data_IF_596684635574
#
_entry.id   IF_596684635574
#
_cell.length_a   1.000
_cell.length_b   1.000
_cell.length_c   1.000
_cell.angle_alpha   90.00
_cell.angle_beta   90.00
_cell.angle_gamma   90.00
#
_symmetry.space_group_name_H-M   'P 1'
#
loop_
_entity.id
_entity.type
_entity.pdbx_description
1 polymer ?
#
# COMPACT_ATOMS: atom_id res chain seq x y z
N UNK A 1 22.65 -10.07 37.87
CA UNK A 1 21.76 -9.09 37.82
C UNK A 1 21.46 -9.39 35.99
N UNK A 2 19.90 -8.84 35.95
CA UNK A 2 19.84 -8.59 34.06
C UNK A 2 19.61 -7.87 33.72
N UNK A 3 20.31 -7.70 32.45
CA UNK A 3 20.58 -6.46 31.36
C UNK A 3 19.92 -6.89 30.10
N UNK A 4 19.66 -5.85 29.63
CA UNK A 4 19.08 -6.00 28.05
C UNK A 4 20.30 -5.24 26.92
N UNK A 5 20.65 -6.17 26.00
CA UNK A 5 21.34 -5.39 25.14
C UNK A 5 20.80 -5.53 23.41
N UNK A 6 20.86 -4.71 22.86
CA UNK A 6 20.42 -4.84 21.50
C UNK A 6 21.68 -5.39 20.63
N UNK A 7 21.83 -6.86 20.24
CA UNK A 7 22.82 -7.35 19.08
C UNK A 7 23.07 -6.63 18.13
N UNK A 8 22.31 -5.56 17.43
CA UNK A 8 23.14 -5.64 16.09
C UNK A 8 24.38 -4.40 16.33
N UNK A 9 24.48 -3.78 17.03
CA UNK A 9 25.39 -2.85 17.82
C UNK A 9 25.99 -3.20 18.94
N UNK A 10 25.42 -3.64 19.57
CA UNK A 10 26.07 -4.20 21.19
C UNK A 10 25.76 -3.12 22.48
N UNK A 11 24.80 -2.56 21.74
CA UNK A 11 24.35 -1.50 22.48
C UNK A 11 23.32 -1.68 23.92
N UNK A 12 24.29 -1.36 25.23
CA UNK A 12 23.19 -1.80 26.83
C UNK A 12 21.82 -1.21 26.12
N UNK A 13 20.78 -1.58 26.67
CA UNK A 13 19.66 -1.01 26.93
C UNK A 13 19.32 -0.24 28.06
N UNK A 14 19.31 -1.80 29.05
CA UNK A 14 19.44 -1.60 30.48
C UNK A 14 20.30 -2.49 31.63
N UNK A 15 20.34 -2.17 32.74
CA UNK A 15 21.28 -3.01 33.34
C UNK A 15 20.17 -2.84 34.96
N UNK A 16 20.17 -4.15 35.50
CA UNK A 16 18.65 -4.41 36.53
C UNK A 16 17.46 -3.16 35.89
N UNK A 17 17.55 -2.49 36.73
CA UNK A 17 16.12 -1.50 37.05
C UNK A 17 16.64 -0.09 36.42
N UNK A 18 18.24 -0.26 35.80
CA UNK A 18 18.42 1.09 35.13
C UNK A 18 18.54 1.02 33.89
N UNK A 19 17.40 2.24 33.20
CA UNK A 19 18.11 2.28 31.91
C UNK A 19 19.20 3.03 31.51
N UNK A 20 19.96 2.21 30.62
CA UNK A 20 21.15 2.97 30.13
C UNK A 20 21.44 3.53 29.10
N UNK A 21 20.02 3.38 28.02
CA UNK A 21 20.38 4.57 26.68
C UNK A 21 19.59 4.99 26.94
N UNK A 22 20.17 6.64 25.86
CA UNK A 22 19.47 7.58 26.18
C UNK A 22 17.38 7.87 25.73
N UNK A 23 17.52 6.29 24.98
CA UNK A 23 16.08 6.78 24.22
C UNK A 23 14.97 5.80 25.49
N UNK A 24 14.25 7.00 25.61
CA UNK A 24 13.47 6.95 26.61
C UNK A 24 12.41 5.49 26.97
N UNK A 25 12.11 5.49 25.28
CA UNK A 25 11.30 4.30 25.23
C UNK A 25 11.41 2.87 25.19
N UNK A 26 12.62 2.84 25.97
CA UNK A 26 13.49 1.41 26.17
C UNK A 26 12.81 1.79 27.76
N UNK A 27 12.59 0.63 28.30
CA UNK A 27 12.72 0.70 29.68
C UNK A 27 12.24 -0.76 30.09
N UNK A 28 12.89 -1.27 31.30
CA UNK A 28 12.69 -2.45 31.64
C UNK A 28 11.83 -2.65 32.95
N UNK A 29 11.02 -3.93 32.96
CA UNK A 29 9.98 -4.05 33.86
C UNK A 29 9.85 -5.72 34.79
N UNK A 30 10.17 -5.26 35.98
CA UNK A 30 10.40 -6.30 36.73
C UNK A 30 9.30 -6.40 37.73
N UNK A 31 8.37 -7.92 37.38
CA UNK A 31 7.50 -8.23 38.08
C UNK A 31 7.70 -8.40 39.75
N UNK A 32 6.90 -7.36 40.44
CA UNK A 32 7.31 -7.79 42.33
C UNK A 32 7.31 -9.27 42.53
N UNK A 33 8.22 -9.87 43.34
CA UNK A 33 8.00 -10.91 43.79
C UNK A 33 8.52 -12.14 42.67
N UNK A 34 8.96 -12.01 41.45
CA UNK A 34 9.34 -12.86 40.23
C UNK A 34 11.14 -12.81 39.90
N UNK A 35 11.42 -14.13 39.03
CA UNK A 35 12.17 -14.10 38.64
C UNK A 35 12.26 -13.01 37.11
N UNK A 36 11.12 -12.53 36.75
CA UNK A 36 10.36 -12.15 35.48
C UNK A 36 10.82 -10.92 34.75
N UNK A 37 12.03 -10.46 34.06
CA UNK A 37 12.74 -9.34 33.72
C UNK A 37 11.81 -9.37 31.89
N UNK A 38 11.15 -8.24 31.78
CA UNK A 38 10.46 -7.46 30.77
C UNK A 38 11.13 -6.83 29.74
N UNK A 39 11.71 -6.22 28.77
CA UNK A 39 12.42 -5.19 27.84
C UNK A 39 10.43 -4.84 27.70
N UNK A 40 10.82 -3.61 27.51
CA UNK A 40 9.36 -2.45 27.25
C UNK A 40 10.03 -1.64 26.08
N UNK A 41 9.26 -1.53 25.02
CA UNK A 41 9.77 -0.63 23.62
C UNK A 41 8.43 -0.02 23.54
N UNK A 42 8.27 1.47 23.88
CA UNK A 42 7.29 2.33 23.83
C UNK A 42 7.07 2.68 22.29
N UNK A 43 6.07 2.76 21.73
CA UNK A 43 5.39 2.84 20.05
C UNK A 43 6.88 2.48 19.41
N UNK A 44 7.16 1.05 19.23
CA UNK A 44 7.57 0.56 18.60
C UNK A 44 7.96 0.89 16.70
N UNK A 45 8.90 1.07 16.33
CA UNK A 45 9.53 1.34 15.05
C UNK A 45 10.02 0.27 13.58
N UNK A 46 9.60 0.22 12.84
CA UNK A 46 10.45 -0.85 11.88
C UNK A 46 11.56 -0.83 12.15
N UNK A 47 12.29 -0.08 12.79
CA UNK A 47 13.83 0.25 12.86
C UNK A 47 14.42 -0.45 14.09
N UNK A 48 13.53 -1.12 14.92
CA UNK A 48 14.07 -1.74 16.58
C UNK A 48 13.52 -3.02 16.31
N UNK A 49 12.73 -3.45 15.29
CA UNK A 49 12.67 -4.70 14.77
C UNK A 49 15.01 -5.52 15.06
N UNK A 50 14.82 -7.00 15.56
CA UNK A 50 16.06 -7.20 15.37
C UNK A 50 16.19 -8.28 16.70
N UNK A 51 17.00 -9.06 16.51
CA UNK A 51 17.56 -9.69 17.86
C UNK A 51 18.18 -8.73 19.40
N UNK A 52 17.60 -9.32 20.35
CA UNK A 52 17.96 -8.59 21.49
C UNK A 52 17.96 -9.46 22.41
N UNK A 53 19.07 -9.23 23.17
CA UNK A 53 19.66 -10.16 24.69
C UNK A 53 19.55 -9.97 25.71
N UNK A 54 18.81 -10.50 26.68
CA UNK A 54 18.94 -10.79 27.91
C UNK A 54 19.92 -11.59 28.35
N UNK A 55 20.58 -10.76 29.04
CA UNK A 55 21.91 -11.26 29.80
C UNK A 55 22.08 -11.42 31.01
N UNK A 56 22.51 -12.31 32.16
CA UNK A 56 22.94 -12.65 33.13
C UNK A 56 23.70 -12.82 33.80
N UNK A 57 24.44 -12.02 34.60
CA UNK A 57 25.91 -11.49 34.69
C UNK A 57 26.05 -12.97 36.11
N UNK A 58 26.04 -14.02 35.69
CA UNK A 58 26.61 -15.32 36.12
C UNK A 58 28.02 -15.06 35.80
N UNK A 59 29.10 -16.13 36.63
CA UNK A 59 30.19 -16.64 35.89
C UNK A 59 29.88 -18.50 35.78
N UNK A 60 29.87 -18.37 34.31
CA UNK A 60 30.16 -18.17 33.03
C UNK A 60 28.47 -17.28 32.71
N UNK A 61 28.60 -16.50 31.85
CA UNK A 61 27.50 -15.12 31.75
C UNK A 61 26.21 -16.53 31.26
N UNK A 62 24.85 -16.12 31.05
CA UNK A 62 24.07 -16.91 30.71
C UNK A 62 23.37 -15.64 29.93
N UNK A 63 22.44 -16.33 28.98
CA UNK A 63 22.09 -15.38 27.63
C UNK A 63 21.27 -16.23 27.10
N UNK A 64 19.85 -15.46 26.84
CA UNK A 64 18.67 -15.30 25.80
C UNK A 64 18.33 -14.68 24.76
N UNK A 65 18.46 -14.96 23.61
CA UNK A 65 18.46 -14.03 22.26
C UNK A 65 16.75 -14.40 21.96
N UNK A 66 15.98 -13.02 22.07
CA UNK A 66 14.76 -12.87 21.27
C UNK A 66 14.84 -12.19 20.00
N UNK A 67 14.14 -12.20 19.05
CA UNK A 67 13.83 -11.57 18.11
C UNK A 67 12.83 -11.08 18.24
N UNK A 68 12.59 -9.64 17.95
CA UNK A 68 11.27 -8.84 17.93
C UNK A 68 11.21 -8.20 16.31
N UNK A 69 9.98 -8.68 15.75
CA UNK A 69 8.94 -8.37 14.99
C UNK A 69 8.69 -7.05 15.15
N UNK A 70 8.67 -6.06 14.06
CA UNK A 70 7.28 -5.26 14.33
C UNK A 70 7.00 -4.86 12.71
N UNK A 71 5.35 -5.49 13.03
CA UNK A 71 4.58 -4.96 11.65
C UNK A 71 3.86 -3.84 11.62
N UNK A 72 3.82 -3.40 10.36
CA UNK A 72 2.96 -2.10 10.50
C UNK A 72 1.70 -2.62 9.26
N UNK A 73 0.76 -2.82 10.25
CA UNK A 73 -0.52 -3.05 9.43
C UNK A 73 -1.44 -1.83 8.70
N UNK A 74 -1.05 -2.54 7.42
CA UNK A 74 -1.90 -1.60 6.09
C UNK A 74 -3.54 -2.36 5.83
N UNK A 75 -4.67 -1.45 5.04
CA UNK A 75 -5.44 -1.52 4.63
C UNK A 75 -4.84 -1.68 2.98
N UNK A 76 -5.73 -2.74 2.42
CA UNK A 76 -5.53 -2.59 1.20
C UNK A 76 -6.90 -2.90 0.28
N UNK A 77 -7.24 -1.91 -0.97
CA UNK A 77 -8.42 -2.04 -1.78
C UNK A 77 -7.94 -2.97 -3.02
N UNK A 78 -8.37 -4.17 -3.23
CA UNK A 78 -7.93 -5.11 -4.44
C UNK A 78 -9.01 -4.49 -6.03
N UNK A 79 -7.86 -3.92 -6.55
CA UNK A 79 -8.68 -3.63 -8.23
C UNK A 79 -8.12 -1.66 -8.46
N UNK A 80 -7.52 -1.37 -6.89
CA UNK A 80 -6.54 -0.20 -7.47
C UNK A 80 -5.32 0.27 -8.27
N UNK A 81 -5.30 1.13 -8.44
CA UNK A 81 -5.92 2.60 -7.92
C UNK A 81 -6.75 3.16 -8.35
N UNK A 82 -7.31 2.93 -9.67
CA UNK A 82 -8.46 3.39 -10.47
C UNK A 82 -9.53 1.97 -10.72
N UNK A 83 -10.85 2.16 -10.56
CA UNK A 83 -11.31 1.39 -10.64
C UNK A 83 -12.52 1.97 -11.89
N UNK A 84 -12.86 1.46 -12.77
CA UNK A 84 -13.78 1.84 -13.90
C UNK A 84 -15.26 1.09 -13.58
N UNK A 85 -16.58 1.61 -13.59
CA UNK A 85 -17.50 1.07 -14.19
C UNK A 85 -18.80 1.98 -14.81
N UNK A 86 -20.13 0.89 -15.17
CA UNK A 86 -20.91 1.34 -16.15
C UNK A 86 -21.72 2.02 -15.11
N UNK A 87 -22.87 3.07 -15.30
CA UNK A 87 -23.62 3.95 -14.54
C UNK A 87 -24.73 2.68 -14.63
N UNK A 88 -26.04 2.70 -13.50
CA UNK A 88 -26.56 1.55 -13.19
C UNK A 88 -25.74 0.18 -12.34
N UNK A 89 -24.71 0.11 -12.59
CA UNK A 89 -23.55 -0.98 -12.02
C UNK A 89 -23.89 -0.68 -10.54
N UNK A 90 -23.43 -2.09 -9.69
CA UNK A 90 -23.16 -2.26 -8.35
C UNK A 90 -22.00 -1.92 -7.92
N UNK A 91 -21.32 -1.06 -7.58
CA UNK A 91 -19.79 -0.60 -7.19
C UNK A 91 -19.88 -1.71 -5.67
N UNK A 92 -18.66 -2.44 -5.51
CA UNK A 92 -18.71 -3.48 -4.19
C UNK A 92 -16.50 -3.23 -4.33
N UNK A 93 -16.39 -2.27 -3.24
CA UNK A 93 -15.07 -2.36 -2.67
C UNK A 93 -15.02 -2.82 -1.55
N UNK A 94 -13.75 -4.12 -1.50
CA UNK A 94 -13.54 -4.62 -0.56
C UNK A 94 -12.07 -4.26 0.24
N UNK A 95 -12.23 -3.44 1.34
CA UNK A 95 -11.27 -3.35 1.81
C UNK A 95 -10.68 -4.26 2.74
N UNK A 96 -8.86 -5.26 2.87
CA UNK A 96 -8.69 -5.82 3.31
C UNK A 96 -7.58 -4.96 4.54
N UNK A 97 -7.84 -5.76 5.70
CA UNK A 97 -6.71 -5.44 6.81
C UNK A 97 -6.03 -6.19 6.49
N UNK A 98 -4.46 -5.95 6.03
CA UNK A 98 -3.35 -6.90 6.22
C UNK A 98 -2.46 -6.97 7.50
N UNK A 99 -1.44 -7.92 7.90
CA UNK A 99 -0.34 -7.99 9.14
C UNK A 99 -1.04 -7.13 9.92
N UNK A 100 -2.59 -7.77 10.51
CA UNK A 100 -3.01 -7.42 11.97
C UNK A 100 -2.89 -7.88 13.17
N UNK A 101 -2.39 -7.73 14.21
CA UNK A 101 -2.06 -8.73 15.17
C UNK A 101 -3.46 -8.45 16.05
N UNK A 102 -4.05 -7.55 16.21
CA UNK A 102 -5.42 -7.63 16.67
C UNK A 102 -6.78 -6.98 15.70
N UNK A 103 -8.14 -7.10 15.47
CA UNK A 103 -8.98 -6.67 14.90
C UNK A 103 -9.03 -5.09 15.00
N UNK A 104 -9.50 -4.22 13.94
CA UNK A 104 -9.66 -2.86 14.19
C UNK A 104 -11.15 -2.64 15.07
N UNK A 105 -10.83 -1.87 16.24
CA UNK A 105 -12.51 -1.28 16.46
C UNK A 105 -13.41 -0.70 15.31
N UNK A 106 -13.00 -0.23 14.78
CA UNK A 106 -13.68 0.64 13.51
C UNK A 106 -13.12 0.66 12.25
N UNK A 107 -13.84 0.58 11.01
CA UNK A 107 -13.87 0.55 9.41
C UNK A 107 -14.44 1.23 8.86
N UNK A 108 -13.49 2.81 8.81
CA UNK A 108 -14.14 3.98 8.27
C UNK A 108 -14.33 4.09 6.37
N UNK A 109 -15.13 4.79 5.98
CA UNK A 109 -15.30 4.86 4.38
C UNK A 109 -15.25 6.24 4.32
N UNK A 110 -14.71 6.94 3.43
CA UNK A 110 -14.76 7.97 2.83
C UNK A 110 -14.75 8.03 1.72
N UNK A 111 -15.90 9.10 0.87
CA UNK A 111 -15.83 9.64 -0.51
C UNK A 111 -15.53 11.27 -0.63
N UNK A 112 -14.69 11.18 -1.54
CA UNK A 112 -13.72 12.92 -1.35
C UNK A 112 -13.26 13.77 -0.02
N UNK A 113 -13.24 13.00 1.25
CA UNK A 113 -12.63 13.21 2.19
C UNK A 113 -14.07 13.04 2.98
N UNK A 114 -15.14 12.91 3.03
CA UNK A 114 -16.67 12.67 3.29
C UNK A 114 -16.83 11.66 4.26
N UNK A 115 -17.31 11.11 5.58
CA UNK A 115 -17.44 9.92 5.73
C UNK A 115 -19.12 9.82 5.10
N UNK A 116 -18.47 8.64 4.60
CA UNK A 116 -20.15 8.06 4.45
C UNK A 116 -21.00 7.76 5.12
N UNK A 117 -22.08 8.69 5.16
CA UNK A 117 -23.05 8.05 5.84
C UNK A 117 -24.15 7.01 5.58
N UNK A 118 -24.03 5.69 5.61
CA UNK A 118 -25.15 4.49 5.86
C UNK A 118 -26.16 4.44 6.01
N UNK A 119 -26.48 5.22 7.35
CA UNK A 119 -27.82 5.12 8.17
C UNK A 119 -28.70 6.60 7.79
N UNK A 120 -28.55 7.29 6.67
CA UNK A 120 -29.34 7.76 6.13
C UNK A 120 -29.72 8.37 4.37
N UNK A 121 -28.78 7.09 4.30
CA UNK A 121 -29.05 7.45 2.32
C UNK A 121 -29.39 5.64 2.30
N UNK A 122 -31.03 5.52 2.05
CA UNK A 122 -31.78 5.14 1.73
C UNK A 122 -31.76 4.53 -0.31
N UNK A 123 -30.52 4.74 -0.69
CA UNK A 123 -29.69 4.89 -1.53
C UNK A 123 -29.27 3.88 -1.88
N UNK A 124 -29.72 2.21 -1.27
CA UNK A 124 -28.95 0.84 -1.24
C UNK A 124 -27.35 1.09 -1.06
N UNK A 125 -27.05 2.08 -0.04
CA UNK A 125 -25.50 1.90 0.05
C UNK A 125 -25.58 1.17 1.37
N UNK A 126 -24.29 0.75 1.45
CA UNK A 126 -24.09 -0.34 2.55
C UNK A 126 -22.61 -0.92 2.70
N UNK A 127 -22.51 -0.80 4.03
CA UNK A 127 -21.14 -1.31 5.00
C UNK A 127 -21.37 -2.69 5.96
N UNK A 128 -20.41 -3.50 4.95
CA UNK A 128 -20.62 -4.79 5.70
C UNK A 128 -18.95 -5.48 6.33
N UNK A 129 -19.04 -5.05 7.70
CA UNK A 129 -17.24 -5.78 8.30
C UNK A 129 -17.28 -7.03 9.25
N UNK A 130 -16.50 -7.80 8.19
CA UNK A 130 -16.42 -9.67 8.75
C UNK A 130 -15.07 -9.07 9.29
N UNK A 131 -14.55 -9.47 10.65
CA UNK A 131 -13.81 -9.46 11.37
C UNK A 131 -12.59 -10.59 11.77
N UNK A 132 -13.46 -12.20 10.81
CA UNK A 132 -12.93 -13.19 11.05
C UNK A 132 -12.68 -13.73 10.01
N UNK A 133 -11.33 -14.57 9.40
CA UNK A 133 -10.10 -15.10 10.30
C UNK A 133 -9.27 -13.47 9.60
N UNK A 134 -9.86 -12.85 8.57
CA UNK A 134 -9.47 -11.57 8.67
C UNK A 134 -10.13 -10.10 8.84
N UNK A 135 -9.96 -8.91 8.91
CA UNK A 135 -10.70 -8.21 8.80
C UNK A 135 -10.86 -7.73 7.55
N UNK A 136 -12.61 -7.71 6.59
CA UNK A 136 -12.79 -7.59 5.37
C UNK A 136 -13.98 -6.53 5.44
N UNK A 137 -13.52 -5.23 5.32
CA UNK A 137 -14.36 -4.81 4.88
C UNK A 137 -15.48 -4.35 3.85
N UNK A 138 -16.88 -4.15 3.01
CA UNK A 138 -17.12 -4.30 1.80
C UNK A 138 -17.91 -2.93 2.07
N UNK A 139 -17.94 -1.63 1.13
CA UNK A 139 -18.90 -0.94 0.34
C UNK A 139 -19.49 -1.02 -0.77
N UNK A 140 -20.82 -1.29 -0.49
CA UNK A 140 -21.91 -1.61 -2.14
C UNK A 140 -22.74 -0.45 -1.90
N UNK A 141 -22.37 0.03 -3.06
CA UNK A 141 -23.15 1.01 -3.71
C UNK A 141 -24.36 0.38 -4.72
N UNK A 142 -25.41 0.31 -4.81
CA UNK A 142 -26.33 0.18 -6.01
C UNK A 142 -26.63 0.69 -6.78
N UNK A 143 -26.75 0.73 -8.11
CA UNK A 143 -27.32 1.52 -9.37
C UNK A 143 -26.05 2.80 -9.54
N UNK A 144 -24.85 2.54 -9.28
CA UNK A 144 -24.51 3.55 -9.75
C UNK A 144 -24.28 4.41 -10.33
N UNK A 145 -24.04 6.25 -10.10
CA UNK A 145 -23.81 6.85 -11.00
C UNK A 145 -23.31 8.18 -10.84
N UNK A 146 -22.91 8.65 -12.19
CA UNK A 146 -21.62 9.23 -12.70
C UNK A 146 -21.35 10.62 -11.71
N UNK A 147 -21.90 11.03 -10.16
CA UNK A 147 -21.71 11.94 -9.42
C UNK A 147 -21.19 10.97 -7.76
N UNK A 148 -21.12 9.15 -7.94
CA UNK A 148 -20.88 8.59 -7.62
C UNK A 148 -19.40 8.69 -7.48
N UNK A 149 -18.61 8.50 -8.59
CA UNK A 149 -16.87 9.17 -8.94
C UNK A 149 -16.45 9.92 -7.73
N UNK A 150 -15.30 9.84 -7.85
CA UNK A 150 -14.82 10.22 -6.42
C UNK A 150 -13.12 9.10 -5.83
N UNK A 151 -12.80 9.65 -4.64
CA UNK A 151 -11.93 9.22 -4.12
C UNK A 151 -12.61 8.39 -3.11
N UNK A 152 -12.06 7.09 -3.02
CA UNK A 152 -13.20 6.47 -1.80
C UNK A 152 -11.47 5.71 -1.24
N UNK A 153 -11.96 6.03 0.32
CA UNK A 153 -10.77 5.86 1.46
C UNK A 153 -11.55 4.47 2.22
N UNK A 154 -10.52 3.54 2.33
CA UNK A 154 -10.82 2.50 3.62
C UNK A 154 -9.96 3.15 4.62
N UNK A 155 -10.29 3.73 6.20
CA UNK A 155 -9.76 4.30 7.03
C UNK A 155 -10.55 3.35 8.19
N UNK A 156 -9.24 2.25 8.63
CA UNK A 156 -9.30 1.23 10.03
C UNK A 156 -8.33 2.27 11.16
N UNK A 157 -9.39 2.02 12.48
CA UNK A 157 -8.75 2.20 13.71
C UNK A 157 -7.04 2.07 13.86
N UNK A 158 -6.45 1.10 13.76
CA UNK A 158 -5.38 0.30 13.93
C UNK A 158 -4.38 -0.02 12.82
N UNK A 159 -4.63 0.39 11.42
CA UNK A 159 -4.11 0.13 10.23
C UNK A 159 -4.06 1.44 9.46
N UNK A 160 -2.25 1.28 8.51
CA UNK A 160 -2.35 2.14 7.69
C UNK A 160 -3.66 2.52 6.94
N UNK A 161 -4.62 3.46 6.16
CA UNK A 161 -5.49 3.73 5.57
C UNK A 161 -5.11 3.08 3.90
N UNK A 162 -6.24 2.78 3.38
CA UNK A 162 -5.86 3.04 1.57
C UNK A 162 -7.28 3.20 0.92
N UNK A 163 -6.85 3.68 -0.31
CA UNK A 163 -7.37 4.71 -1.02
C UNK A 163 -7.09 4.36 -2.91
N UNK A 164 -9.08 4.31 -3.86
CA UNK A 164 -8.94 4.17 -4.51
C UNK A 164 -9.87 5.03 -5.35
N UNK A 165 -9.45 5.18 -6.38
CA UNK A 165 -10.34 6.17 -7.59
C UNK A 165 -11.51 5.83 -8.44
N UNK A 166 -12.51 5.92 -7.85
CA UNK A 166 -13.58 5.47 -8.69
C UNK A 166 -14.67 6.58 -9.73
N UNK A 167 -14.16 5.75 -11.21
CA UNK A 167 -14.97 6.63 -12.19
C UNK A 167 -16.06 5.77 -12.91
N UNK A 168 -17.46 6.53 -12.38
CA UNK A 168 -18.60 5.83 -13.77
C UNK A 168 -18.77 6.68 -14.75
N UNK A 169 -18.91 5.60 -15.49
CA UNK A 169 -19.07 5.41 -17.46
C UNK A 169 -20.27 5.95 -17.79
N UNK A 170 -21.14 7.07 -18.05
CA UNK A 170 -21.81 7.01 -19.17
C UNK A 170 -22.52 5.79 -20.15
N UNK A 171 -22.96 4.80 -20.22
CA UNK A 171 -22.97 3.87 -21.01
C UNK A 171 -23.19 4.15 -22.72
N UNK A 172 -23.11 5.25 -23.03
CA UNK A 172 -23.51 5.81 -24.21
C UNK A 172 -21.83 5.83 -25.10
N UNK A 173 -20.83 5.27 -24.47
CA UNK A 173 -19.63 5.36 -26.04
C UNK A 173 -18.73 3.99 -25.88
N UNK A 174 -19.33 3.80 -27.16
CA UNK A 174 -18.63 2.25 -27.47
C UNK A 174 -17.64 2.79 -28.54
N UNK A 175 -16.61 4.18 -28.20
CA UNK A 175 -15.71 4.56 -29.33
C UNK A 175 -14.15 4.27 -29.10
N UNK A 176 -13.90 3.03 -29.38
CA UNK A 176 -12.10 2.90 -30.29
C UNK A 176 -12.50 2.02 -31.30
N UNK A 177 -13.62 2.56 -31.77
CA UNK A 177 -13.00 1.94 -33.17
C UNK A 177 -12.10 2.64 -34.28
N UNK A 178 -11.19 2.33 -33.85
CA UNK A 178 -10.02 2.49 -34.85
C UNK A 178 -10.50 2.44 -36.50
N UNK A 179 -11.99 2.24 -37.55
CA UNK A 179 -11.32 1.64 -38.50
C UNK A 179 -10.51 2.86 -39.60
N UNK A 180 -9.40 1.96 -39.84
CA UNK A 180 -8.27 2.57 -40.79
C UNK A 180 -9.23 3.19 -42.18
N UNK A 181 -9.89 4.54 -42.28
CA UNK A 181 -10.04 4.55 -43.67
C UNK A 181 -8.89 5.38 -44.17
N UNK A 182 -8.55 4.00 -45.46
CA UNK A 182 -7.88 4.27 -46.84
C UNK A 182 -8.91 4.96 -47.57
N UNK A 183 -8.19 6.29 -47.36
CA UNK A 183 -8.27 7.33 -48.60
C UNK A 183 -7.84 6.90 -49.44
N UNK A 184 -8.47 6.28 -50.53
CA UNK A 184 -8.29 5.94 -51.82
C UNK A 184 -7.72 7.05 -52.42
N UNK A 185 -6.39 7.29 -52.72
CA UNK A 185 -5.81 8.13 -53.31
C UNK A 185 -6.07 8.34 -54.74
N UNK A 186 -6.69 8.93 -55.60
CA UNK A 186 -7.08 9.23 -56.47
C UNK A 186 -6.23 8.96 -57.67
N UNK A 187 -6.03 8.21 -58.38
CA UNK A 187 -4.81 8.49 -59.80
C UNK A 187 -4.52 9.77 -60.42
N UNK A 188 -3.34 10.08 -60.78
CA UNK A 188 -2.97 11.14 -61.09
C UNK A 188 -2.29 10.66 -62.37
N UNK A 189 -2.68 10.52 -63.85
CA UNK A 189 -2.16 9.71 -64.40
C UNK A 189 -1.59 10.62 -65.10
N UNK A 190 -0.08 11.34 -65.63
CA UNK A 190 0.72 11.79 -66.49
C UNK A 190 1.82 11.65 -66.76
N UNK A 191 2.23 11.51 -67.74
CA UNK A 191 4.15 11.24 -67.46
C UNK A 191 4.84 11.76 -67.84
N UNK A 192 5.82 12.24 -66.64
CA UNK A 192 6.73 13.21 -66.37
C UNK A 192 7.37 13.38 -65.24
N UNK A 193 8.13 12.36 -64.85
CA UNK A 193 9.34 12.35 -63.89
C UNK A 193 9.86 11.12 -63.75
N UNK A 194 10.37 11.09 -65.03
CA UNK A 194 11.72 9.63 -65.04
C UNK A 194 13.14 10.37 -65.44
N UNK A 195 13.65 10.96 -64.38
CA UNK A 195 15.23 10.41 -64.11
C UNK A 195 15.47 11.47 -63.05
N UNK A 196 16.00 10.16 -62.13
CA UNK A 196 17.10 10.44 -61.01
C UNK A 196 17.68 9.83 -59.96
N UNK A 197 17.78 8.80 -60.16
CA UNK A 197 18.28 7.67 -59.43
C UNK A 197 19.47 7.59 -59.99
N UNK A 198 21.05 7.58 -59.22
CA UNK A 198 22.08 7.22 -58.80
C UNK A 198 23.42 8.51 -58.74
N UNK A 199 22.73 9.26 -57.73
CA UNK A 199 24.18 10.44 -56.79
C UNK A 199 23.97 10.36 -55.20
N UNK A 200 22.90 9.60 -54.67
CA UNK A 200 23.04 9.80 -53.34
C UNK A 200 23.51 8.50 -52.32
N UNK A 201 23.88 7.31 -53.21
CA UNK A 201 24.83 6.29 -52.64
C UNK A 201 26.21 6.24 -52.53
N UNK A 202 26.98 6.93 -52.85
CA UNK A 202 27.95 7.32 -53.16
C UNK A 202 29.13 8.24 -52.19
N UNK A 203 28.09 9.10 -51.23
CA UNK A 203 28.51 10.18 -50.26
C UNK A 203 28.62 9.80 -48.21
N UNK A 204 27.50 8.92 -48.18
CA UNK A 204 27.16 8.11 -46.99
C UNK A 204 28.54 7.35 -46.32
N UNK A 205 29.22 6.40 -47.12
CA UNK A 205 30.39 5.64 -47.13
C UNK A 205 31.64 6.08 -46.63
N UNK A 206 31.61 7.42 -46.83
CA UNK A 206 32.97 8.18 -46.76
C UNK A 206 32.91 8.59 -44.55
N UNK A 207 31.51 8.60 -44.24
CA UNK A 207 31.57 9.87 -43.05
C UNK A 207 31.85 9.03 -42.02
N UNK A 208 31.36 7.81 -41.74
CA UNK A 208 32.01 6.65 -41.05
C UNK A 208 33.51 6.35 -40.59
N UNK A 209 34.38 6.56 -41.27
CA UNK A 209 35.62 6.06 -41.13
C UNK A 209 36.61 7.17 -40.16
N UNK A 210 36.04 8.53 -39.85
CA UNK A 210 36.67 9.55 -39.23
C UNK A 210 35.49 10.40 -38.62
N UNK A 211 35.26 9.85 -37.44
CA UNK A 211 35.34 10.44 -35.84
C UNK A 211 35.01 9.01 -34.89
#
# INVERSE_FOLDING_TARGET
>A
MVSWIRRRDLHVLTVGRFTYTSDQRFQTIHMENSDSWMLQIQYPQKKDAGVYECQVSTLPKISRFVTLNVIVSKASIPGGPTLYLNSGSTLNLTCEIMESPMAPDFVFWYHNGRVINYEINNRGISIHTEKLPKTLSRLLISNAQPQDSGNYSCVPSNAEPADITVHVLNGENPAAMQHGKHTSSASCRSPACLTTLAAAVLLLDVALRWR
#
